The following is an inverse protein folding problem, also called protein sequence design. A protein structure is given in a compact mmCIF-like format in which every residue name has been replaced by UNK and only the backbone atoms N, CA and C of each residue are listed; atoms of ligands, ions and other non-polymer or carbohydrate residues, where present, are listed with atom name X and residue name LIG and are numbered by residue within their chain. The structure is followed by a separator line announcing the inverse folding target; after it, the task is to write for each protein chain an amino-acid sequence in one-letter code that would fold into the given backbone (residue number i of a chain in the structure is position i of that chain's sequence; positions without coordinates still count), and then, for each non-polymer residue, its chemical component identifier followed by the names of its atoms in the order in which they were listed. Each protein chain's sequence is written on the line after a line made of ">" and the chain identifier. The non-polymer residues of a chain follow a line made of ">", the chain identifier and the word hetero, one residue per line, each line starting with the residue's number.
data_IF_240524055475
#
_entry.id   IF_240524055475
#
_cell.length_a   1.000
_cell.length_b   1.000
_cell.length_c   1.000
_cell.angle_alpha   90.00
_cell.angle_beta   90.00
_cell.angle_gamma   90.00
#
_symmetry.space_group_name_H-M   'P 1'
#
loop_
_entity.id
_entity.type
_entity.pdbx_description
1 polymer ?
#
# COMPACT_ATOMS: atom_id res chain seq x y z
N UNK A 1 -19.45 -27.43 -2.67
CA UNK A 1 -18.60 -26.25 -3.46
C UNK A 1 -17.63 -26.17 -2.85
N UNK A 2 -16.36 -25.75 -3.49
CA UNK A 2 -15.03 -25.28 -2.74
C UNK A 2 -15.50 -23.58 -2.53
N UNK A 3 -14.93 -23.18 -0.87
CA UNK A 3 -15.84 -21.47 -1.21
C UNK A 3 -14.38 -20.83 -1.37
N UNK A 4 -13.11 -21.44 -1.20
CA UNK A 4 -12.30 -20.63 -0.84
C UNK A 4 -11.29 -21.03 -2.03
N UNK A 5 -10.50 -20.06 -2.98
CA UNK A 5 -9.52 -20.66 -3.67
C UNK A 5 -8.37 -21.54 -3.49
N UNK A 6 -7.82 -21.66 -2.50
CA UNK A 6 -6.99 -21.84 -1.66
C UNK A 6 -7.56 -23.38 -1.24
N UNK A 7 -8.52 -24.21 -1.00
CA UNK A 7 -9.21 -25.03 -1.05
C UNK A 7 -9.04 -26.03 -2.61
N UNK A 8 -8.64 -25.29 -3.31
CA UNK A 8 -8.43 -26.24 -5.25
C UNK A 8 -7.52 -26.74 -5.12
N UNK A 9 -7.30 -28.34 -5.67
CA UNK A 9 -6.14 -29.00 -5.66
C UNK A 9 -4.94 -28.79 -6.39
N UNK A 10 -5.61 -27.48 -7.41
CA UNK A 10 -4.14 -27.14 -8.11
C UNK A 10 -3.89 -25.97 -7.49
N UNK A 11 -4.11 -25.26 -5.74
CA UNK A 11 -3.29 -24.54 -5.28
C UNK A 11 -1.97 -24.63 -5.14
N UNK A 12 -1.17 -23.86 -5.38
CA UNK A 12 -1.23 -22.10 -5.81
C UNK A 12 -1.29 -21.92 -7.20
N UNK A 13 -0.99 -23.19 -8.20
CA UNK A 13 -0.69 -23.18 -9.45
C UNK A 13 -2.13 -23.06 -10.42
N UNK A 14 -2.73 -21.91 -10.49
CA UNK A 14 -3.71 -21.78 -11.45
C UNK A 14 -3.63 -21.42 -12.69
N UNK A 15 -4.65 -22.35 -13.50
CA UNK A 15 -4.70 -22.33 -14.92
C UNK A 15 -6.07 -20.96 -15.04
N UNK A 16 -5.94 -20.09 -16.04
CA UNK A 16 -6.85 -19.04 -16.61
C UNK A 16 -6.77 -19.12 -18.12
N UNK A 17 -8.06 -18.37 -18.63
CA UNK A 17 -8.44 -17.87 -20.32
C UNK A 17 -7.53 -17.16 -19.84
N UNK A 18 -6.71 -16.62 -21.29
CA UNK A 18 -5.90 -15.38 -21.54
C UNK A 18 -6.96 -14.35 -21.96
N UNK A 19 -8.07 -15.27 -22.84
CA UNK A 19 -8.91 -14.28 -23.51
C UNK A 19 -9.66 -13.67 -23.09
N UNK A 20 -10.21 -14.04 -21.56
CA UNK A 20 -10.99 -13.75 -20.51
C UNK A 20 -10.78 -12.54 -19.82
N UNK A 21 -9.08 -12.70 -19.36
CA UNK A 21 -8.28 -12.12 -18.87
C UNK A 21 -8.61 -10.83 -19.46
N UNK A 22 -7.83 -10.58 -21.07
CA UNK A 22 -7.27 -10.31 -21.61
C UNK A 22 -8.17 -8.24 -22.05
N UNK A 23 -9.63 -8.95 -22.15
CA UNK A 23 -10.83 -8.58 -22.50
C UNK A 23 -10.80 -6.94 -20.92
N UNK A 24 -10.37 -7.77 -19.95
CA UNK A 24 -10.79 -6.66 -18.56
C UNK A 24 -9.38 -5.93 -18.79
N UNK A 25 -7.73 -6.52 -18.78
CA UNK A 25 -7.01 -6.16 -18.83
C UNK A 25 -6.40 -4.98 -19.39
N UNK A 26 -6.59 -5.00 -20.76
CA UNK A 26 -6.44 -4.24 -21.89
C UNK A 26 -7.00 -2.88 -21.34
N UNK A 27 -7.96 -2.07 -20.78
CA UNK A 27 -8.24 -1.05 -20.50
C UNK A 27 -7.74 -0.54 -19.36
N UNK A 28 -7.33 -1.29 -18.60
CA UNK A 28 -6.62 -0.99 -17.36
C UNK A 28 -5.11 -1.29 -17.67
N UNK A 29 -4.79 -1.48 -18.48
CA UNK A 29 -3.26 -1.32 -18.91
C UNK A 29 -3.53 0.11 -19.53
N UNK A 30 -4.47 0.38 -20.89
CA UNK A 30 -4.45 1.57 -21.39
C UNK A 30 -4.86 2.76 -20.43
N UNK A 31 -5.53 2.50 -19.39
CA UNK A 31 -5.48 3.73 -18.05
C UNK A 31 -4.35 4.25 -17.45
N UNK A 32 -3.60 2.48 -17.31
CA UNK A 32 -2.35 2.93 -16.34
C UNK A 32 -1.42 3.72 -17.19
N UNK A 33 -0.92 3.51 -18.62
CA UNK A 33 -0.24 4.12 -19.32
C UNK A 33 -0.20 5.43 -19.43
N UNK A 34 -1.54 6.00 -19.72
CA UNK A 34 -2.49 7.21 -19.67
C UNK A 34 -1.44 8.13 -18.45
N UNK A 35 -2.00 7.39 -17.49
CA UNK A 35 -1.47 7.88 -15.81
C UNK A 35 0.04 7.98 -15.72
N UNK A 36 0.78 7.04 -16.10
CA UNK A 36 1.95 7.08 -16.13
C UNK A 36 3.06 8.31 -16.96
N UNK A 37 2.09 8.35 -18.23
CA UNK A 37 2.48 9.77 -19.27
C UNK A 37 2.23 11.39 -18.93
N UNK A 38 0.99 11.10 -17.92
CA UNK A 38 0.82 12.79 -17.61
C UNK A 38 1.05 12.93 -15.99
N UNK A 39 1.79 11.65 -15.27
CA UNK A 39 2.88 11.60 -14.30
C UNK A 39 4.00 12.19 -14.41
N UNK A 40 4.90 11.86 -15.53
CA UNK A 40 5.59 12.25 -16.61
C UNK A 40 5.92 13.52 -16.73
N UNK A 41 4.68 14.04 -17.19
CA UNK A 41 4.64 15.62 -17.70
C UNK A 41 5.02 16.75 -16.45
N UNK A 42 4.64 15.85 -15.46
CA UNK A 42 4.33 16.99 -13.95
C UNK A 42 5.90 17.34 -13.67
N UNK A 43 6.29 18.23 -13.13
CA UNK A 43 7.03 18.54 -12.27
C UNK A 43 7.61 17.95 -11.16
N UNK A 44 8.64 18.05 -10.23
CA UNK A 44 8.47 16.72 -9.75
C UNK A 44 8.10 17.23 -8.06
N UNK A 45 7.68 18.48 -7.55
CA UNK A 45 7.10 18.85 -6.58
C UNK A 45 5.61 18.24 -6.93
N UNK A 46 4.90 18.59 -7.83
CA UNK A 46 3.85 18.16 -7.86
C UNK A 46 3.27 16.91 -8.24
N UNK A 47 4.34 15.56 -8.60
CA UNK A 47 4.88 14.51 -8.53
C UNK A 47 4.60 14.21 -7.18
N UNK A 48 5.45 14.81 -6.23
CA UNK A 48 6.07 14.20 -4.52
C UNK A 48 4.51 14.45 -4.04
N UNK A 49 4.05 15.64 -4.26
CA UNK A 49 2.68 15.63 -4.24
C UNK A 49 1.14 14.89 -3.95
N UNK A 50 1.10 14.59 -5.44
CA UNK A 50 0.63 13.28 -5.83
C UNK A 50 0.84 11.92 -5.12
N UNK A 51 2.12 11.66 -4.86
CA UNK A 51 2.30 10.40 -4.43
C UNK A 51 2.04 10.61 -3.18
N UNK A 52 2.64 11.30 -2.67
CA UNK A 52 2.12 11.64 -1.19
C UNK A 52 0.19 11.46 -0.54
N UNK A 53 -0.56 12.58 -1.51
CA UNK A 53 -1.83 12.22 -1.12
C UNK A 53 -2.28 10.65 -1.60
N UNK A 54 -1.65 10.21 -2.37
CA UNK A 54 -1.97 8.77 -2.92
C UNK A 54 -2.17 7.66 -1.73
N UNK A 55 -0.24 7.78 -1.01
CA UNK A 55 -0.37 6.82 0.01
C UNK A 55 -1.10 7.46 0.90
N UNK A 56 -1.58 8.33 1.26
CA UNK A 56 -1.83 8.95 2.56
C UNK A 56 -3.56 7.85 2.51
N UNK A 57 -3.80 8.50 1.28
CA UNK A 57 -5.31 8.04 1.50
C UNK A 57 -5.08 6.40 1.24
N UNK A 58 -4.42 5.57 0.18
CA UNK A 58 -4.06 4.20 0.83
C UNK A 58 -4.10 3.77 2.46
N UNK A 59 -3.09 4.35 3.00
CA UNK A 59 -3.19 4.15 4.68
C UNK A 59 -4.33 4.12 4.74
N UNK A 60 -5.03 5.68 5.18
CA UNK A 60 -6.41 5.93 5.81
C UNK A 60 -7.57 4.88 5.74
N UNK A 61 -7.33 4.48 3.97
CA UNK A 61 -8.69 3.91 3.86
C UNK A 61 -8.47 2.17 3.70
N UNK A 62 -7.29 1.68 3.79
CA UNK A 62 -6.86 0.26 4.26
C UNK A 62 -7.27 -0.16 5.75
N UNK A 63 -6.92 1.28 6.54
CA UNK A 63 -7.04 1.13 8.29
C UNK A 63 -8.19 1.14 8.42
N UNK A 64 -9.25 1.75 7.65
CA UNK A 64 -10.91 2.19 7.52
C UNK A 64 -11.64 0.69 7.25
N UNK A 65 -11.02 0.11 6.47
CA UNK A 65 -11.50 -1.32 6.28
C UNK A 65 -11.53 -2.28 7.22
N UNK A 66 -10.07 -2.14 7.91
CA UNK A 66 -9.98 -2.72 9.21
C UNK A 66 -10.69 -2.49 10.46
N UNK A 67 -11.74 -1.16 10.68
CA UNK A 67 -12.27 -0.75 11.72
C UNK A 67 -11.82 0.24 12.44
N UNK A 68 -10.25 0.61 12.03
CA UNK A 68 -9.53 2.10 12.18
C UNK A 68 -9.47 3.15 11.74
N UNK A 69 -9.93 3.77 12.43
CA UNK A 69 -10.04 5.13 12.03
C UNK A 69 -8.67 6.57 12.35
N UNK A 70 -7.81 6.69 11.33
CA UNK A 70 -6.42 7.08 11.35
C UNK A 70 -7.03 8.44 10.81
N UNK A 71 -6.11 9.38 11.91
CA UNK A 71 -5.98 10.86 11.82
C UNK A 71 -5.29 11.10 10.38
N UNK A 72 -6.20 11.36 9.31
CA UNK A 72 -5.47 11.72 7.93
C UNK A 72 -4.00 12.62 7.88
N UNK A 73 -3.84 13.87 8.50
CA UNK A 73 -2.72 15.02 9.02
C UNK A 73 -1.78 14.26 9.62
N UNK A 74 -2.06 13.68 10.50
CA UNK A 74 -1.12 12.71 11.11
C UNK A 74 0.02 11.67 10.00
N UNK A 75 -1.01 10.79 9.52
CA UNK A 75 -0.64 9.88 8.26
C UNK A 75 -0.06 10.34 7.41
N UNK A 76 -0.30 11.85 6.80
CA UNK A 76 0.23 12.91 5.54
C UNK A 76 1.74 13.12 6.07
N UNK A 77 1.60 13.77 7.57
CA UNK A 77 3.13 14.11 7.82
C UNK A 77 3.77 12.98 8.17
N UNK A 78 3.62 11.71 8.56
CA UNK A 78 4.24 10.48 8.43
C UNK A 78 4.87 10.27 7.26
N UNK A 79 3.80 10.44 6.41
CA UNK A 79 4.49 9.64 4.76
C UNK A 79 5.58 10.28 4.51
N UNK A 80 5.29 11.89 4.45
CA UNK A 80 5.75 13.24 3.99
C UNK A 80 7.36 12.94 4.54
N UNK A 81 7.64 13.05 5.90
CA UNK A 81 8.65 13.07 6.28
C UNK A 81 9.70 11.87 6.03
N UNK A 82 9.10 10.60 5.69
CA UNK A 82 9.40 9.29 5.18
C UNK A 82 10.04 9.76 3.68
N UNK A 83 9.47 10.04 3.01
CA UNK A 83 9.47 11.01 1.80
C UNK A 83 10.54 12.06 1.55
N UNK A 84 11.12 11.96 2.52
CA UNK A 84 12.08 12.97 2.50
C UNK A 84 11.35 14.79 1.93
N UNK A 85 10.06 15.10 2.19
CA UNK A 85 9.68 16.42 2.00
C UNK A 85 9.90 17.29 3.31
N UNK A 86 9.99 18.62 2.93
CA UNK A 86 10.17 19.69 3.94
C UNK A 86 8.50 20.16 4.17
N UNK A 87 7.88 19.47 5.42
CA UNK A 87 6.89 20.51 5.62
C UNK A 87 6.52 20.61 6.98
N UNK A 88 7.78 21.18 7.57
CA UNK A 88 7.59 21.68 8.75
C UNK A 88 7.71 21.14 10.31
N UNK A 89 7.59 21.69 11.39
CA UNK A 89 7.15 20.74 12.65
C UNK A 89 6.10 20.15 12.68
N UNK A 90 6.01 18.99 13.29
CA UNK A 90 5.00 18.20 12.91
C UNK A 90 4.68 17.85 14.47
N UNK A 91 3.42 17.34 14.81
CA UNK A 91 3.02 16.62 16.11
C UNK A 91 3.37 14.76 15.53
N UNK A 92 3.91 14.67 17.04
CA UNK A 92 4.89 12.70 16.90
C UNK A 92 3.77 12.12 16.97
N UNK A 93 3.53 11.39 15.52
CA UNK A 93 2.64 10.17 15.27
C UNK A 93 2.94 9.12 16.41
N UNK A 94 1.55 8.33 16.76
CA UNK A 94 1.68 7.63 17.46
C UNK A 94 2.59 6.11 16.79
N UNK A 95 3.10 5.27 17.57
CA UNK A 95 3.55 4.29 17.18
C UNK A 95 3.17 3.13 16.38
N UNK A 96 1.74 3.20 16.07
CA UNK A 96 1.37 2.53 15.70
C UNK A 96 1.01 3.24 14.36
N UNK A 97 0.19 4.35 14.09
CA UNK A 97 0.62 4.73 12.68
C UNK A 97 1.69 4.58 12.19
N UNK A 98 3.11 5.50 12.84
CA UNK A 98 4.20 4.70 11.90
C UNK A 98 4.48 3.56 11.75
N UNK A 99 3.68 2.18 12.28
CA UNK A 99 3.67 0.96 11.92
C UNK A 99 3.19 0.78 10.83
N UNK A 100 1.61 1.21 10.48
CA UNK A 100 1.21 0.91 9.60
C UNK A 100 1.57 1.84 8.64
N UNK A 101 2.40 2.90 8.09
CA UNK A 101 2.74 3.59 7.29
C UNK A 101 4.42 3.09 7.04
N UNK A 102 5.11 2.90 8.18
CA UNK A 102 6.21 1.93 7.27
C UNK A 102 5.54 0.55 6.37
N UNK A 103 5.09 -0.22 7.08
CA UNK A 103 4.54 -1.53 6.00
C UNK A 103 4.15 -0.91 4.73
N UNK A 104 3.12 0.12 4.68
CA UNK A 104 2.80 0.62 3.60
C UNK A 104 3.41 1.27 2.88
N UNK A 105 4.58 1.97 2.95
CA UNK A 105 5.54 2.24 2.42
C UNK A 105 6.38 1.15 1.68
N UNK A 106 6.92 0.20 2.88
CA UNK A 106 7.28 -0.74 2.01
C UNK A 106 6.78 -1.47 1.15
N UNK A 107 5.58 -1.76 1.24
CA UNK A 107 5.01 -2.41 0.11
C UNK A 107 4.62 -2.20 -1.11
N UNK A 108 4.58 -0.68 -0.99
CA UNK A 108 4.23 0.10 -1.99
C UNK A 108 5.74 0.55 -2.59
N UNK A 109 6.72 0.65 -2.61
CA UNK A 109 8.10 1.35 -2.84
C UNK A 109 9.09 -0.07 -3.39
N UNK A 110 8.49 -0.87 -2.57
CA UNK A 110 9.81 -2.20 -2.62
C UNK A 110 8.50 -3.36 -2.97
N UNK A 111 7.73 -2.92 -4.26
CA UNK A 111 6.63 -4.05 -4.95
C UNK A 111 7.40 -4.95 -5.77
N UNK A 112 8.40 -4.87 -6.59
CA UNK A 112 9.25 -5.68 -7.08
C UNK A 112 9.91 -6.61 -6.44
N UNK A 113 10.41 -6.72 -4.81
CA UNK A 113 11.46 -7.54 -4.34
C UNK A 113 10.07 -8.50 -3.88
N UNK A 114 10.65 -9.83 -3.86
CA UNK A 114 10.19 -10.44 -3.04
C UNK A 114 9.29 -10.75 -1.87
N UNK A 115 8.19 -11.24 -1.62
CA UNK A 115 7.32 -10.65 -0.39
C UNK A 115 8.41 -12.88 0.60
N UNK A 116 9.35 -12.49 1.48
CA UNK A 116 9.97 -13.14 2.09
C UNK A 116 9.16 -13.54 3.56
N UNK A 117 9.57 -14.19 3.88
CA UNK A 117 8.91 -15.03 5.51
C UNK A 117 9.15 -13.62 6.72
N UNK A 118 10.63 -13.11 6.42
CA UNK A 118 11.40 -12.25 7.35
C UNK A 118 10.47 -10.47 7.05
N UNK A 119 10.33 -10.52 5.69
CA UNK A 119 9.74 -9.25 5.09
C UNK A 119 8.04 -9.25 5.63
N UNK A 120 7.91 -10.52 5.73
CA UNK A 120 6.17 -10.23 6.25
C UNK A 120 6.24 -10.68 7.46
N UNK A 121 6.73 -10.75 8.49
CA UNK A 121 7.31 -10.67 9.77
C UNK A 121 7.71 -9.38 10.21
N UNK A 122 8.41 -8.44 9.89
CA UNK A 122 8.74 -7.25 10.09
C UNK A 122 7.56 -6.50 9.96
N UNK A 123 6.45 -6.52 8.68
CA UNK A 123 5.59 -6.00 8.74
C UNK A 123 4.18 -6.38 9.56
N UNK A 124 4.21 -7.86 10.21
CA UNK A 124 3.52 -8.09 11.50
C UNK A 124 3.68 -7.20 12.86
N UNK A 125 5.19 -6.88 12.83
CA UNK A 125 5.45 -6.54 14.02
C UNK A 125 6.03 -4.92 13.95
N UNK A 126 5.49 -4.22 12.75
CA UNK A 126 5.41 -2.87 12.93
C UNK A 126 4.38 -2.41 13.23
N UNK A 127 2.87 -4.01 12.63
CA UNK A 127 1.18 -3.77 12.89
C UNK A 127 1.19 -4.02 14.53
N UNK A 128 1.78 -4.91 14.89
CA UNK A 128 1.53 -4.83 16.29
C UNK A 128 2.81 -5.32 17.21
N UNK A 129 3.61 -3.99 17.59
CA UNK A 129 4.76 -3.54 18.43
C UNK A 129 4.75 -4.25 20.05
N UNK A 130 3.49 -4.49 20.38
CA UNK A 130 3.70 -4.88 21.85
C UNK A 130 3.11 -6.68 21.37
N UNK A 131 3.20 -7.45 20.38
CA UNK A 131 3.11 -8.63 19.98
C UNK A 131 1.51 -9.33 19.96
N UNK A 132 1.23 -9.24 20.79
CA UNK A 132 -0.28 -9.64 20.31
C UNK A 132 -1.41 -8.16 20.37
N UNK A 133 -2.22 -7.99 19.50
CA UNK A 133 -3.57 -7.41 19.58
C UNK A 133 -4.91 -8.60 20.13
N UNK A 134 -5.58 -8.67 21.02
CA UNK A 134 -6.46 -9.36 21.80
C UNK A 134 -6.33 -11.04 21.84
N UNK A 135 -5.26 -11.29 22.88
CA UNK A 135 -4.74 -12.58 23.53
C UNK A 135 -4.61 -11.64 24.84
#
# INVERSE_FOLDING_TARGET
>A
MTTYIHELKEWPGFRWDERVGAKHLAPVRHRQGRLVGRMEALGFGLRAEAVLATLTEDVVKSSEIEGEILDKDIVRSSIARRLGMDIGALAPADRHIEGVVEMMLNATQKYAEPLTDERLFAWHAALFPTGRSGM
#
